data_IF_771586935721
#
_entry.id   IF_771586935721
#
_cell.length_a   1.000
_cell.length_b   1.000
_cell.length_c   1.000
_cell.angle_alpha   90.00
_cell.angle_beta   90.00
_cell.angle_gamma   90.00
#
_symmetry.space_group_name_H-M   'P 1'
#
loop_
_entity.id
_entity.type
_entity.pdbx_description
1 polymer ?
#
# COMPACT_ATOMS: atom_id res chain seq x y z
N UNK A 1 17.03 35.24 -5.17
CA UNK A 1 15.34 35.85 -5.46
C UNK A 1 14.57 34.83 -4.39
N UNK A 2 14.61 34.71 -3.28
CA UNK A 2 13.72 33.12 -2.20
C UNK A 2 11.95 33.44 -2.97
N UNK A 3 11.40 32.59 -3.67
CA UNK A 3 10.17 32.39 -4.37
C UNK A 3 9.22 32.23 -2.31
N UNK A 4 8.20 32.92 -2.63
CA UNK A 4 7.58 33.13 -1.29
C UNK A 4 6.90 31.63 -0.92
N UNK A 5 6.83 31.39 0.23
CA UNK A 5 6.19 30.58 1.12
C UNK A 5 4.89 30.32 0.97
N UNK A 6 4.05 31.33 0.05
CA UNK A 6 2.71 31.45 0.26
C UNK A 6 1.88 30.54 -0.81
N UNK A 7 2.25 29.32 -1.36
CA UNK A 7 1.76 28.50 -2.23
C UNK A 7 2.42 27.07 -2.11
N UNK A 8 2.84 26.53 -0.58
CA UNK A 8 2.75 25.27 -0.12
C UNK A 8 1.99 24.36 0.00
N UNK A 9 1.50 23.40 0.18
CA UNK A 9 0.30 22.31 0.01
C UNK A 9 -0.06 22.06 1.81
N UNK A 10 0.82 23.18 2.77
CA UNK A 10 0.91 23.17 3.89
C UNK A 10 -0.20 24.37 4.15
N UNK A 11 -0.40 25.41 3.29
CA UNK A 11 -1.07 26.53 3.23
C UNK A 11 -1.97 26.28 2.62
N UNK A 12 -2.43 25.40 1.82
CA UNK A 12 -4.02 25.24 1.36
C UNK A 12 -4.51 23.97 2.35
N UNK A 13 -4.09 23.30 3.11
CA UNK A 13 -4.05 22.11 4.56
C UNK A 13 -4.75 23.17 5.25
N UNK A 14 -3.67 24.44 5.70
CA UNK A 14 -4.35 24.87 6.67
C UNK A 14 -5.69 26.00 6.86
N UNK A 15 -5.50 26.36 5.46
CA UNK A 15 -6.61 27.19 4.81
C UNK A 15 -8.22 26.19 4.70
N UNK A 16 -8.14 25.09 4.38
CA UNK A 16 -9.45 24.03 4.65
C UNK A 16 -9.59 23.82 6.13
N UNK A 17 -8.42 23.72 7.15
CA UNK A 17 -8.51 23.45 8.79
C UNK A 17 -9.44 24.48 9.26
N UNK A 18 -9.21 25.60 8.52
CA UNK A 18 -9.68 26.68 8.66
C UNK A 18 -11.45 27.36 8.59
N UNK A 19 -11.33 26.81 7.39
CA UNK A 19 -12.95 26.57 6.85
C UNK A 19 -13.53 25.71 7.68
N UNK A 20 -13.17 24.59 8.53
CA UNK A 20 -13.39 23.73 9.53
C UNK A 20 -13.96 24.36 10.58
N UNK A 21 -13.14 25.02 10.87
CA UNK A 21 -12.73 25.40 12.54
C UNK A 21 -12.48 24.49 13.84
N UNK A 22 -11.32 23.78 12.68
CA UNK A 22 -9.96 22.92 13.94
C UNK A 22 -8.81 23.31 14.55
N UNK A 23 -9.12 23.84 15.32
CA UNK A 23 -7.78 24.29 16.01
C UNK A 23 -6.58 23.59 15.77
N UNK A 24 -5.75 24.33 15.81
CA UNK A 24 -4.03 23.43 15.63
C UNK A 24 -3.45 23.03 16.43
N UNK A 25 -4.11 23.75 18.13
CA UNK A 25 -3.56 23.01 19.04
C UNK A 25 -4.38 22.08 19.44
N UNK A 26 -5.39 21.55 19.04
CA UNK A 26 -6.40 20.05 18.99
C UNK A 26 -5.90 19.12 18.32
N UNK A 27 -5.33 19.33 17.07
CA UNK A 27 -4.39 18.63 16.18
C UNK A 27 -3.38 17.88 16.76
N UNK A 28 -2.37 18.97 17.95
CA UNK A 28 -1.07 18.45 18.43
C UNK A 28 -1.46 17.87 19.69
N UNK A 29 -2.62 17.84 20.15
CA UNK A 29 -3.11 17.14 21.35
C UNK A 29 -3.38 15.36 21.69
N UNK A 30 -4.22 15.26 20.32
CA UNK A 30 -4.28 13.97 19.65
C UNK A 30 -3.30 13.20 19.51
N UNK A 31 -1.94 13.06 19.91
CA UNK A 31 -1.39 12.44 18.78
C UNK A 31 -0.67 11.26 19.88
N UNK A 32 -0.68 11.33 20.83
CA UNK A 32 -0.01 10.39 21.02
C UNK A 32 -0.78 9.17 22.41
N UNK A 33 -1.74 10.25 23.13
CA UNK A 33 -2.02 9.21 24.48
C UNK A 33 -3.52 8.46 24.03
N UNK A 34 -4.37 9.25 22.71
CA UNK A 34 -5.40 8.58 21.89
C UNK A 34 -5.20 7.62 20.94
N UNK A 35 -4.03 7.49 20.79
CA UNK A 35 -3.23 6.43 19.71
C UNK A 35 -3.19 4.89 20.38
N UNK A 36 -3.22 4.59 21.59
CA UNK A 36 -2.61 3.23 22.66
C UNK A 36 -4.03 3.40 22.64
N UNK A 37 -5.21 3.79 23.30
CA UNK A 37 -6.51 3.41 23.34
C UNK A 37 -7.41 3.18 21.89
N UNK A 38 -6.72 3.99 21.09
CA UNK A 38 -7.26 3.68 19.39
C UNK A 38 -6.85 1.84 19.30
N UNK A 39 -5.68 1.71 19.46
CA UNK A 39 -4.77 0.55 19.14
C UNK A 39 -5.66 -1.02 20.26
N UNK A 40 -5.62 -0.46 21.67
CA UNK A 40 -6.29 -1.51 22.59
C UNK A 40 -7.62 -2.03 22.14
N UNK A 41 -8.98 -0.58 21.71
CA UNK A 41 -10.13 -0.12 21.38
C UNK A 41 -10.35 -1.56 20.03
N UNK A 42 -9.42 -1.41 18.50
CA UNK A 42 -9.10 -2.00 18.10
C UNK A 42 -8.84 -3.90 18.37
N UNK A 43 -8.13 -4.12 18.75
CA UNK A 43 -7.60 -5.07 19.40
C UNK A 43 -9.12 -6.16 20.08
N UNK A 44 -9.20 -5.26 21.13
CA UNK A 44 -10.67 -5.96 21.80
C UNK A 44 -12.03 -5.74 20.96
N UNK A 45 -12.30 -5.55 20.07
CA UNK A 45 -13.42 -5.11 19.12
C UNK A 45 -13.48 -6.49 18.24
N UNK A 46 -11.60 -6.58 17.54
CA UNK A 46 -11.48 -7.92 17.14
C UNK A 46 -11.10 -9.10 17.76
N UNK A 47 -11.52 -8.90 18.86
CA UNK A 47 -11.55 -10.17 19.97
C UNK A 47 -13.26 -10.42 19.81
N UNK A 48 -13.94 -9.44 20.03
CA UNK A 48 -15.31 -9.66 20.73
C UNK A 48 -16.18 -9.51 18.94
N UNK A 49 -15.96 -9.83 17.90
CA UNK A 49 -16.21 -10.43 17.03
C UNK A 49 -17.35 -10.74 16.32
N UNK A 50 -18.17 -10.79 16.82
CA UNK A 50 -19.84 -11.51 16.72
C UNK A 50 -20.76 -10.63 16.55
N UNK A 51 -20.89 -9.59 17.53
CA UNK A 51 -21.66 -8.72 17.41
C UNK A 51 -21.47 -7.11 16.57
N UNK A 52 -21.08 -7.10 15.96
CA UNK A 52 -20.17 -5.95 15.13
C UNK A 52 -21.41 -5.58 13.93
N UNK A 53 -21.45 -4.31 13.55
CA UNK A 53 -22.39 -3.91 12.46
C UNK A 53 -21.39 -4.13 11.14
N UNK A 54 -21.96 -4.58 9.83
CA UNK A 54 -21.32 -4.43 8.78
C UNK A 54 -20.39 -3.08 8.55
N UNK A 55 -21.45 -1.77 9.15
CA UNK A 55 -20.45 -0.50 8.31
C UNK A 55 -19.02 -0.22 9.53
N UNK A 56 -19.56 -0.58 10.58
CA UNK A 56 -18.54 -0.95 11.35
C UNK A 56 -17.09 -1.16 11.25
N UNK A 57 -17.39 -2.62 10.50
CA UNK A 57 -16.70 -3.42 10.18
C UNK A 57 -15.63 -2.87 9.26
N UNK A 58 -16.07 -2.24 8.28
CA UNK A 58 -15.36 -1.51 7.43
C UNK A 58 -14.21 -0.26 7.76
N UNK A 59 -15.35 0.16 8.68
CA UNK A 59 -14.45 1.48 9.48
C UNK A 59 -13.08 0.41 9.88
N UNK A 60 -13.44 0.10 10.95
CA UNK A 60 -12.36 -0.80 11.64
C UNK A 60 -11.26 -0.96 11.00
N UNK A 61 -11.48 -1.73 10.21
CA UNK A 61 -10.35 -2.24 8.77
C UNK A 61 -9.43 -0.53 8.18
N UNK A 62 -10.57 -0.05 7.56
CA UNK A 62 -9.81 1.46 7.36
C UNK A 62 -8.35 1.74 8.30
N UNK A 63 -9.15 1.80 9.66
CA UNK A 63 -8.70 2.21 11.12
C UNK A 63 -7.27 1.46 11.27
N UNK A 64 -7.40 0.03 10.48
CA UNK A 64 -6.11 -1.01 11.21
C UNK A 64 -4.86 -1.01 10.10
N UNK A 65 -5.72 -0.60 8.94
CA UNK A 65 -4.95 0.14 7.81
C UNK A 65 -4.16 0.77 7.76
N UNK A 66 -4.84 1.48 8.14
CA UNK A 66 -4.39 3.30 8.49
C UNK A 66 -2.85 3.58 9.96
N UNK A 67 -3.18 2.82 10.64
CA UNK A 67 -2.51 2.02 11.88
C UNK A 67 -1.36 1.36 11.02
N UNK A 68 -1.26 0.38 10.63
CA UNK A 68 -0.24 -0.02 9.77
C UNK A 68 0.60 0.51 9.03
N UNK A 69 -0.05 1.87 8.28
CA UNK A 69 1.27 2.61 7.69
C UNK A 69 2.10 3.57 8.75
N UNK A 70 1.61 3.36 9.74
CA UNK A 70 2.42 4.80 10.46
C UNK A 70 4.01 3.71 11.08
N UNK A 71 4.95 4.69 11.51
CA UNK A 71 6.14 4.16 11.92
C UNK A 71 6.01 3.16 13.49
N UNK A 72 4.72 3.40 13.86
CA UNK A 72 4.51 3.25 15.33
C UNK A 72 3.70 1.77 15.02
N UNK A 73 3.50 0.81 13.68
CA UNK A 73 2.68 -0.08 13.72
C UNK A 73 2.95 -1.31 14.36
N UNK A 74 4.48 -1.33 14.77
CA UNK A 74 4.73 -2.47 15.62
C UNK A 74 4.33 -3.00 17.22
N UNK A 75 3.63 -1.57 17.35
CA UNK A 75 2.74 -1.60 19.09
C UNK A 75 1.71 -2.76 18.30
N UNK A 76 0.88 -2.01 17.64
CA UNK A 76 -0.51 -2.87 16.52
C UNK A 76 -0.49 -4.12 16.88
N UNK A 77 0.90 -4.66 16.07
CA UNK A 77 1.36 -5.81 15.87
C UNK A 77 1.71 -6.70 16.96
N UNK A 78 2.49 -5.93 17.90
CA UNK A 78 2.70 -6.65 19.39
C UNK A 78 1.46 -6.94 19.97
N UNK A 79 0.02 -6.07 20.17
CA UNK A 79 -1.00 -6.01 20.78
C UNK A 79 -1.40 -7.29 20.21
N UNK A 80 -1.89 -7.06 18.93
CA UNK A 80 -2.92 -8.15 18.36
C UNK A 80 -2.11 -10.06 18.33
N UNK A 81 -0.32 -9.98 18.38
CA UNK A 81 -0.17 -11.30 18.61
C UNK A 81 -0.18 -11.78 20.08
N UNK A 82 -0.30 -10.89 20.77
CA UNK A 82 -0.14 -10.44 22.73
C UNK A 82 -1.82 -11.67 23.05
N UNK A 83 -2.58 -11.09 21.99
CA UNK A 83 -3.95 -10.94 22.38
C UNK A 83 -4.54 -12.65 21.43
N UNK A 84 -3.50 -12.76 20.52
CA UNK A 84 -3.57 -14.07 19.87
C UNK A 84 -4.88 -13.55 18.64
N UNK A 85 -4.83 -11.91 17.85
CA UNK A 85 -6.36 -11.51 17.20
C UNK A 85 -5.46 -11.76 15.93
N UNK A 86 -6.43 -12.12 14.80
CA UNK A 86 -6.16 -12.08 13.68
C UNK A 86 -7.00 -11.32 12.99
N UNK A 87 -6.82 -10.43 11.76
CA UNK A 87 -7.62 -10.13 10.64
C UNK A 87 -8.48 -10.92 10.09
N UNK A 88 -8.24 -12.30 9.98
CA UNK A 88 -9.38 -13.40 9.86
C UNK A 88 -10.78 -13.47 10.66
N UNK A 89 -10.51 -13.10 11.88
CA UNK A 89 -12.06 -12.89 12.65
C UNK A 89 -12.80 -11.53 11.71
N UNK A 90 -12.72 -10.58 11.02
CA UNK A 90 -13.12 -10.01 10.12
C UNK A 90 -13.29 -10.31 9.50
N UNK A 91 -13.22 -11.55 8.93
CA UNK A 91 -13.89 -12.33 7.16
C UNK A 91 -15.32 -12.48 7.10
N UNK A 92 -15.80 -12.99 8.33
CA UNK A 92 -16.73 -13.47 9.09
C UNK A 92 -17.58 -12.59 9.38
N UNK A 93 -17.46 -11.39 9.47
CA UNK A 93 -18.52 -10.32 9.70
C UNK A 93 -19.34 -9.48 8.65
N UNK A 94 -18.51 -9.52 7.21
CA UNK A 94 -19.16 -8.60 6.08
C UNK A 94 -20.22 -9.74 4.87
N UNK A 95 -21.01 -10.05 5.53
CA UNK A 95 -21.84 -10.77 4.63
C UNK A 95 -22.75 -10.42 3.36
N UNK A 96 -22.44 -9.21 3.20
CA UNK A 96 -23.17 -8.60 2.33
C UNK A 96 -22.31 -7.83 1.32
N UNK A 97 -21.21 -7.02 1.64
CA UNK A 97 -20.57 -6.52 0.81
C UNK A 97 -19.11 -7.09 0.00
N UNK A 98 -19.19 -7.35 -1.06
CA UNK A 98 -17.93 -8.01 -1.56
C UNK A 98 -16.31 -7.45 -1.82
N UNK A 99 -16.40 -5.90 -1.55
CA UNK A 99 -15.42 -5.44 -0.94
C UNK A 99 -15.03 -5.16 -0.27
N UNK A 100 -15.79 -5.23 1.17
CA UNK A 100 -15.13 -5.27 2.52
C UNK A 100 -14.56 -6.38 2.94
N UNK A 101 -15.10 -7.84 1.95
CA UNK A 101 -14.58 -8.87 2.01
C UNK A 101 -13.31 -9.10 1.14
N UNK A 102 -13.12 -8.81 0.25
CA UNK A 102 -11.67 -8.60 -0.41
C UNK A 102 -10.95 -7.63 0.26
N UNK A 103 -11.30 -6.39 0.65
CA UNK A 103 -10.76 -5.41 1.71
C UNK A 103 -10.18 -6.28 2.97
N UNK A 104 -10.92 -7.31 3.76
CA UNK A 104 -10.08 -8.17 4.58
C UNK A 104 -9.10 -8.94 4.56
N UNK A 105 -9.53 -9.68 3.59
CA UNK A 105 -8.16 -10.78 2.52
C UNK A 105 -6.91 -9.68 2.50
N UNK A 106 -7.13 -8.87 2.17
CA UNK A 106 -5.78 -7.68 1.69
C UNK A 106 -5.25 -7.56 2.68
N UNK A 107 -6.12 -6.78 3.71
CA UNK A 107 -5.51 -6.52 5.01
C UNK A 107 -5.02 -7.37 5.76
N UNK A 108 -5.07 -8.50 5.90
CA UNK A 108 -4.35 -9.59 6.29
C UNK A 108 -3.38 -9.63 5.71
N UNK A 109 -2.71 -10.17 4.17
CA UNK A 109 -1.56 -10.14 3.54
C UNK A 109 -0.97 -8.46 4.02
N UNK A 110 -1.38 -7.61 3.94
CA UNK A 110 -0.59 -6.41 4.14
C UNK A 110 -0.37 -6.69 5.77
N UNK A 111 -0.97 -6.80 6.74
CA UNK A 111 -0.24 -7.24 8.20
C UNK A 111 0.68 -8.57 7.78
N UNK A 112 0.81 -9.02 7.46
CA UNK A 112 1.97 -10.13 7.44
C UNK A 112 3.04 -9.24 6.62
N UNK A 113 2.82 -8.80 5.57
CA UNK A 113 4.05 -8.14 5.25
C UNK A 113 4.54 -6.71 6.06
N UNK A 114 3.38 -6.39 6.78
CA UNK A 114 3.94 -5.34 7.93
C UNK A 114 5.28 -5.90 9.23
N UNK A 115 4.54 -7.23 9.07
CA UNK A 115 4.83 -7.66 10.62
C UNK A 115 6.16 -8.38 9.95
N UNK A 116 6.43 -9.62 8.96
CA UNK A 116 7.64 -9.52 8.34
C UNK A 116 8.75 -8.77 8.12
N UNK A 117 8.36 -7.53 7.62
CA UNK A 117 9.41 -6.29 6.86
C UNK A 117 9.58 -5.15 7.78
N UNK A 118 9.11 -4.96 8.91
CA UNK A 118 8.86 -3.63 9.46
C UNK A 118 9.77 -2.46 8.89
N UNK A 119 8.83 -1.28 9.38
CA UNK A 119 9.72 0.07 8.62
C UNK A 119 9.54 -0.05 7.28
N UNK A 120 8.57 -0.91 6.50
CA UNK A 120 8.27 -0.96 4.74
C UNK A 120 8.82 0.63 4.42
N UNK A 121 7.79 1.37 4.91
CA UNK A 121 7.51 2.42 4.23
C UNK A 121 8.22 3.63 3.56
N UNK A 122 10.02 3.73 4.22
CA UNK A 122 10.60 5.03 3.87
C UNK A 122 12.23 4.22 3.56
N UNK A 123 12.42 2.84 3.97
CA UNK A 123 13.77 2.13 3.27
C UNK A 123 14.04 1.10 3.74
N UNK A 124 12.92 0.46 3.09
CA UNK A 124 13.09 -1.37 2.90
C UNK A 124 14.25 -2.32 2.63
N UNK A 125 14.57 -1.34 2.22
CA UNK A 125 16.07 -1.96 1.19
C UNK A 125 17.15 -1.54 2.61
N UNK A 126 17.21 -0.57 3.48
CA UNK A 126 18.42 -0.08 4.61
C UNK A 126 18.07 -1.01 5.77
N UNK A 127 17.03 -2.09 5.76
CA UNK A 127 16.42 -2.90 7.08
C UNK A 127 16.59 -4.09 6.72
N UNK A 128 16.28 -4.13 5.23
CA UNK A 128 16.72 -6.12 4.57
C UNK A 128 18.19 -6.45 4.54
N UNK A 129 18.79 -7.44 5.40
CA UNK A 129 20.31 -7.72 5.20
C UNK A 129 20.66 -9.04 4.31
N UNK A 130 19.40 -9.43 3.76
CA UNK A 130 19.76 -10.71 2.73
C UNK A 130 19.06 -10.34 1.07
N UNK A 131 19.41 -11.14 0.12
CA UNK A 131 19.06 -11.03 -1.09
C UNK A 131 17.66 -11.44 -1.40
N UNK A 132 17.70 -12.85 -0.58
CA UNK A 132 16.25 -13.85 -0.27
C UNK A 132 15.02 -13.02 0.82
N UNK A 133 15.39 -12.42 1.27
CA UNK A 133 14.95 -11.12 2.27
C UNK A 133 13.68 -10.28 0.95
N UNK A 134 14.70 -9.85 0.19
CA UNK A 134 14.68 -8.54 -0.90
C UNK A 134 13.68 -9.33 -2.00
N UNK A 135 14.11 -10.76 -2.08
CA UNK A 135 12.98 -11.38 -3.24
C UNK A 135 11.47 -11.68 -2.20
N UNK A 136 11.73 -12.15 -1.66
CA UNK A 136 10.56 -12.75 -0.48
C UNK A 136 9.76 -11.61 -0.15
N UNK A 137 10.69 -10.45 -0.13
CA UNK A 137 9.79 -9.20 0.58
C UNK A 137 8.94 -8.68 -1.29
N UNK A 138 9.45 -8.99 -2.20
CA UNK A 138 8.93 -8.49 -3.40
C UNK A 138 8.07 -9.68 -4.11
N UNK A 139 8.02 -11.07 -3.92
CA UNK A 139 7.17 -11.77 -3.86
C UNK A 139 5.80 -11.35 -3.09
N UNK A 140 5.56 -10.97 -2.05
CA UNK A 140 4.45 -10.91 -1.42
C UNK A 140 4.08 -9.63 -1.16
N UNK A 141 4.53 -8.42 -1.82
CA UNK A 141 3.82 -6.71 -2.65
C UNK A 141 3.08 -7.36 -3.93
N UNK A 142 3.97 -7.90 -4.85
CA UNK A 142 3.13 -8.38 -6.22
C UNK A 142 2.26 -9.57 -5.97
N UNK A 143 2.01 -10.25 -4.56
CA UNK A 143 0.90 -11.00 -4.86
C UNK A 143 -0.19 -9.76 -4.25
N UNK A 144 -0.01 -9.38 -2.94
CA UNK A 144 -0.88 -8.59 -2.06
C UNK A 144 -1.49 -6.92 -3.94
N UNK A 145 -0.49 -6.69 -4.47
CA UNK A 145 -0.97 -5.96 -5.50
C UNK A 145 -1.72 -6.70 -6.21
N UNK A 146 -1.71 -7.76 -6.89
CA UNK A 146 -2.41 -8.91 -7.59
C UNK A 146 -4.03 -9.21 -6.97
N UNK A 147 -3.96 -9.18 -5.49
CA UNK A 147 -5.73 -9.24 -5.14
C UNK A 147 -6.26 -7.96 -5.23
N UNK A 148 -5.59 -6.92 -4.86
CA UNK A 148 -5.98 -5.44 -5.20
C UNK A 148 -6.34 -5.59 -6.82
N UNK A 149 -5.65 -5.51 -7.50
CA UNK A 149 -6.03 -5.32 -8.95
C UNK A 149 -7.57 -6.15 -9.83
N UNK A 150 -7.89 -7.19 -9.12
CA UNK A 150 -8.83 -7.92 -8.76
C UNK A 150 -10.55 -6.95 -8.51
N UNK A 151 -9.98 -6.35 -7.86
CA UNK A 151 -10.86 -5.37 -7.26
C UNK A 151 -11.95 -3.91 -8.47
N UNK A 152 -12.87 -4.24 -8.88
CA UNK A 152 -13.59 -3.60 -9.59
C UNK A 152 -13.71 -2.15 -9.07
N UNK A 153 -12.68 -1.15 -9.46
CA UNK A 153 -12.91 0.50 -9.40
C UNK A 153 -14.14 1.10 -10.33
N UNK A 154 -14.69 0.58 -11.03
CA UNK A 154 -15.61 1.30 -11.98
C UNK A 154 -17.47 1.60 -12.00
N UNK A 155 -17.57 0.58 -10.60
CA UNK A 155 -19.41 0.15 -10.10
C UNK A 155 -19.38 1.94 -10.01
N UNK A 156 -20.71 2.29 -9.86
CA UNK A 156 -21.69 3.64 -9.65
C UNK A 156 -22.47 3.39 -8.36
N UNK A 157 -22.54 1.71 -8.19
CA UNK A 157 -23.18 1.79 -7.04
C UNK A 157 -22.28 0.85 -5.75
N UNK A 158 -21.73 2.52 -5.40
CA UNK A 158 -20.74 1.56 -4.06
C UNK A 158 -21.51 2.61 -2.90
N UNK A 159 -21.36 2.22 -1.43
CA UNK A 159 -21.74 2.75 -0.73
C UNK A 159 -20.63 3.92 -0.12
N UNK A 160 -20.97 5.13 0.92
CA UNK A 160 -19.56 5.31 1.52
C UNK A 160 -18.44 4.96 1.86
N UNK A 161 -19.06 3.84 3.02
CA UNK A 161 -17.82 3.45 3.27
C UNK A 161 -17.01 2.25 2.46
N UNK A 162 -17.77 1.60 1.18
CA UNK A 162 -16.93 1.11 0.40
C UNK A 162 -16.51 1.95 -0.59
N UNK A 163 -16.52 3.34 -0.61
CA UNK A 163 -16.17 4.47 -1.60
C UNK A 163 -14.46 4.75 -0.75
N UNK A 164 -14.21 4.97 0.87
CA UNK A 164 -13.30 5.24 1.50
C UNK A 164 -12.76 3.53 1.63
N UNK A 165 -13.03 2.73 1.56
CA UNK A 165 -12.34 1.26 1.15
C UNK A 165 -10.84 1.66 0.12
N UNK A 166 -11.98 1.44 -1.22
CA UNK A 166 -11.54 1.47 -2.95
C UNK A 166 -10.48 2.71 -2.84
N UNK A 167 -10.84 3.60 -2.38
CA UNK A 167 -9.97 4.97 -1.91
C UNK A 167 -8.47 4.58 -1.75
N UNK A 168 -8.60 3.78 -0.64
CA UNK A 168 -7.32 3.21 -0.01
C UNK A 168 -6.76 2.25 -0.89
N UNK A 169 -7.06 1.14 -1.55
CA UNK A 169 -7.05 0.48 -2.57
C UNK A 169 -6.43 0.67 -3.85
N UNK A 170 -7.04 1.67 -4.37
CA UNK A 170 -6.41 2.33 -5.66
C UNK A 170 -5.49 2.83 -5.29
N UNK A 171 -5.47 3.86 -4.52
CA UNK A 171 -3.69 4.85 -4.26
C UNK A 171 -2.35 3.39 -3.17
N UNK A 172 -3.35 2.04 -2.46
CA UNK A 172 -2.02 1.30 -2.55
C UNK A 172 -1.76 0.79 -3.83
N UNK A 173 -2.35 0.20 -4.62
CA UNK A 173 -1.91 0.08 -6.16
C UNK A 173 -0.71 0.96 -6.67
N UNK A 174 -0.98 2.00 -6.59
CA UNK A 174 -0.35 2.68 -7.06
C UNK A 174 1.42 3.26 -6.12
N UNK A 175 1.12 2.49 -5.20
CA UNK A 175 2.21 2.85 -4.28
C UNK A 175 3.05 1.14 -4.47
N UNK A 176 2.07 0.47 -4.59
CA UNK A 176 3.00 -0.90 -4.84
C UNK A 176 3.56 -0.99 -6.23
N UNK A 177 3.20 -0.22 -7.40
CA UNK A 177 3.95 0.20 -8.37
C UNK A 177 5.07 0.67 -8.54
N UNK A 178 5.26 2.02 -7.45
CA UNK A 178 6.74 2.63 -7.24
C UNK A 178 7.49 1.01 -6.19
N UNK A 179 7.18 0.60 -5.29
CA UNK A 179 7.57 -0.63 -4.62
C UNK A 179 8.21 -1.34 -5.15
N UNK A 180 7.35 -2.17 -6.55
CA UNK A 180 7.95 -3.21 -7.38
C UNK A 180 8.62 -2.44 -8.24
N UNK A 181 9.13 -1.54 -8.91
CA UNK A 181 9.68 -0.74 -9.79
C UNK A 181 11.21 -0.88 -8.63
N UNK A 182 10.73 -0.64 -7.67
CA UNK A 182 12.51 -0.51 -6.40
C UNK A 182 12.87 -1.42 -6.29
N UNK A 183 11.90 -2.50 -6.25
CA UNK A 183 12.48 -4.00 -5.74
C UNK A 183 13.33 -4.15 -6.92
N UNK A 184 12.85 -4.16 -8.65
CA UNK A 184 13.77 -4.65 -9.79
C UNK A 184 14.80 -4.22 -9.83
N UNK A 185 14.80 -2.47 -9.81
CA UNK A 185 15.82 -2.12 -9.78
C UNK A 185 16.82 -2.84 -8.76
N UNK A 186 16.86 -2.83 -7.91
CA UNK A 186 17.99 -3.49 -6.82
C UNK A 186 17.81 -4.66 -6.76
N UNK A 187 17.17 -6.08 -7.45
CA UNK A 187 17.61 -7.08 -7.17
C UNK A 187 18.08 -7.72 -8.75
N UNK A 188 17.57 -7.09 -9.87
CA UNK A 188 18.88 -7.17 -10.56
C UNK A 188 20.14 -6.79 -10.44
N UNK A 189 20.76 -5.95 -10.12
CA UNK A 189 22.02 -6.45 -10.32
C UNK A 189 22.86 -7.42 -9.15
N UNK A 190 21.99 -7.82 -8.28
CA UNK A 190 22.09 -8.62 -7.58
C UNK A 190 21.76 -10.46 -8.25
N UNK A 191 21.32 -10.65 -9.66
CA UNK A 191 21.11 -11.82 -10.46
C UNK A 191 22.07 -12.99 -10.52
N UNK A 192 23.74 -12.55 -10.41
CA UNK A 192 24.65 -13.00 -10.64
C UNK A 192 24.86 -13.65 -9.24
N UNK A 193 24.36 -13.80 -8.23
CA UNK A 193 24.74 -14.01 -6.68
C UNK A 193 23.40 -15.68 -6.45
N UNK A 194 22.62 -15.39 -7.72
CA UNK A 194 21.03 -15.77 -7.67
C UNK A 194 21.47 -17.04 -7.97
N UNK A 195 20.72 -18.75 -7.08
CA UNK A 195 20.60 -19.65 -7.43
C UNK A 195 19.48 -19.80 -8.59
N UNK A 196 18.88 -20.87 -9.07
CA UNK A 196 17.98 -21.33 -10.36
C UNK A 196 16.85 -20.82 -9.59
N UNK A 197 16.79 -21.45 -8.26
CA UNK A 197 14.90 -21.17 -7.89
C UNK A 197 14.86 -19.85 -7.61
N UNK A 198 15.92 -19.19 -7.42
CA UNK A 198 15.54 -17.65 -6.59
C UNK A 198 15.60 -16.57 -7.95
N UNK A 199 16.39 -17.27 -9.44
CA UNK A 199 16.10 -16.87 -10.74
C UNK A 199 15.08 -16.88 -11.04
N UNK A 200 14.53 -18.03 -11.30
CA UNK A 200 12.84 -18.22 -11.42
C UNK A 200 11.41 -17.59 -11.04
N UNK A 201 11.98 -17.38 -9.49
CA UNK A 201 11.24 -15.87 -8.70
C UNK A 201 11.04 -14.98 -9.07
N UNK A 202 12.40 -14.79 -9.34
CA UNK A 202 12.40 -13.41 -10.01
C UNK A 202 11.62 -13.02 -11.28
N UNK A 203 11.69 -13.43 -11.93
CA UNK A 203 11.43 -13.79 -13.70
C UNK A 203 9.66 -13.76 -13.58
N UNK A 204 9.28 -14.55 -12.98
CA UNK A 204 7.82 -14.76 -11.97
C UNK A 204 7.19 -13.68 -12.07
N UNK A 205 7.81 -12.66 -10.75
CA UNK A 205 7.70 -11.78 -10.31
C UNK A 205 8.00 -10.64 -11.13
N UNK A 206 8.63 -10.28 -11.86
CA UNK A 206 8.81 -9.26 -13.32
C UNK A 206 7.91 -9.39 -13.84
N UNK A 207 7.51 -10.81 -14.77
CA UNK A 207 6.82 -11.05 -15.66
C UNK A 207 4.96 -10.41 -14.98
N UNK A 208 4.53 -10.40 -13.77
CA UNK A 208 3.47 -10.52 -13.17
C UNK A 208 3.48 -8.66 -13.11
N UNK A 209 4.69 -8.29 -12.67
CA UNK A 209 4.69 -6.66 -12.99
C UNK A 209 4.35 -6.03 -13.34
N UNK A 210 4.82 -6.49 -14.78
CA UNK A 210 4.39 -5.95 -16.17
C UNK A 210 2.58 -6.04 -16.77
N UNK A 211 2.37 -7.21 -16.47
CA UNK A 211 1.15 -7.27 -16.17
C UNK A 211 -0.11 -6.75 -15.28
N UNK A 212 0.43 -6.47 -14.18
CA UNK A 212 -0.17 -5.68 -13.34
C UNK A 212 -0.01 -4.17 -13.65
N UNK A 213 0.64 -3.61 -14.55
CA UNK A 213 1.27 -2.18 -15.00
C UNK A 213 0.30 -2.35 -15.96
N UNK A 214 0.14 -2.86 -17.09
CA UNK A 214 -0.93 -2.78 -17.74
C UNK A 214 -2.00 -2.91 -17.84
N UNK A 215 -2.76 -3.68 -16.50
CA UNK A 215 -3.89 -3.62 -14.95
C UNK A 215 -4.42 -1.86 -15.22
N UNK A 216 -3.63 -1.59 -14.28
CA UNK A 216 -3.29 -0.44 -13.52
C UNK A 216 -3.79 0.79 -14.26
N UNK A 217 -2.55 0.82 -15.79
CA UNK A 217 -2.99 2.13 -16.90
C UNK A 217 -4.12 1.77 -17.15
N UNK A 218 -4.70 0.29 -17.80
CA UNK A 218 -6.34 0.10 -18.80
C UNK A 218 -6.65 0.74 -17.57
N UNK A 219 -7.06 0.23 -16.33
CA UNK A 219 -7.87 1.03 -15.09
C UNK A 219 -8.27 2.34 -15.40
N UNK A 220 -7.18 3.03 -15.56
CA UNK A 220 -6.99 4.49 -15.18
C UNK A 220 -7.58 5.20 -16.91
N UNK A 221 -7.95 4.45 -17.84
CA UNK A 221 -8.77 4.85 -19.15
C UNK A 221 -10.23 5.18 -18.45
N UNK A 222 -10.65 4.71 -17.94
CA UNK A 222 -12.26 4.53 -17.31
C UNK A 222 -12.18 5.51 -16.71
N UNK A 223 -13.62 6.45 -17.02
CA UNK A 223 -13.77 7.52 -16.98
C UNK A 223 -14.38 7.81 -15.16
N UNK A 224 -15.10 7.13 -14.81
CA UNK A 224 -15.31 6.52 -13.75
C UNK A 224 -14.33 6.63 -12.58
N UNK A 225 -13.53 5.60 -13.06
CA UNK A 225 -12.32 5.57 -12.21
C UNK A 225 -11.28 7.04 -12.11
N UNK A 226 -11.05 8.04 -13.37
CA UNK A 226 -10.63 9.16 -13.03
C UNK A 226 -11.78 10.05 -12.59
N UNK A 227 -12.97 9.98 -12.28
CA UNK A 227 -13.94 10.99 -11.95
C UNK A 227 -13.33 10.85 -10.23
N UNK A 228 -13.45 9.84 -9.99
CA UNK A 228 -13.45 9.35 -8.48
C UNK A 228 -11.82 9.55 -7.91
N UNK A 229 -10.59 9.15 -8.68
CA UNK A 229 -8.94 8.90 -8.17
C UNK A 229 -8.40 10.01 -8.92
N UNK A 230 -8.96 10.54 -9.53
CA UNK A 230 -8.20 11.58 -10.73
C UNK A 230 -7.61 10.86 -11.79
N UNK A 231 -6.74 11.59 -12.63
CA UNK A 231 -5.93 11.28 -13.67
C UNK A 231 -4.40 10.76 -13.35
N UNK A 232 -4.32 10.00 -13.45
CA UNK A 232 -2.41 9.81 -13.71
C UNK A 232 -2.01 10.06 -14.63
N UNK A 233 -1.02 10.59 -14.25
CA UNK A 233 0.44 11.21 -15.12
C UNK A 233 0.67 10.20 -16.22
N UNK A 234 1.08 10.80 -17.39
CA UNK A 234 1.80 10.11 -18.66
C UNK A 234 3.09 9.61 -18.25
N UNK A 235 2.85 7.84 -18.04
CA UNK A 235 4.16 7.13 -17.93
C UNK A 235 5.27 6.74 -18.84
N UNK A 236 6.52 7.25 -18.63
CA UNK A 236 7.24 6.74 -19.73
C UNK A 236 7.03 5.23 -19.87
N UNK A 237 7.79 5.14 -21.02
CA UNK A 237 7.42 3.87 -21.63
C UNK A 237 8.03 3.26 -21.46
N UNK A 238 8.39 2.16 -20.75
CA UNK A 238 9.36 0.64 -21.02
C UNK A 238 8.71 -0.71 -20.51
N UNK A 239 9.52 -1.78 -21.66
CA UNK A 239 8.77 -3.33 -21.52
C UNK A 239 9.27 -3.70 -20.77
N UNK A 240 9.08 -4.81 -19.38
CA UNK A 240 9.70 -5.70 -18.48
C UNK A 240 10.10 -7.28 -19.58
N UNK A 241 9.68 -7.18 -21.01
CA UNK A 241 10.04 -8.49 -21.78
C UNK A 241 11.10 -8.92 -21.97
N UNK A 242 12.51 -8.00 -21.95
CA UNK A 242 13.44 -8.55 -22.36
C UNK A 242 14.27 -8.98 -21.08
N UNK A 243 14.00 -8.44 -19.70
CA UNK A 243 14.78 -8.88 -18.26
C UNK A 243 13.86 -10.37 -18.43
N UNK A 244 12.27 -10.16 -18.23
CA UNK A 244 11.92 -11.57 -18.32
C UNK A 244 13.03 -12.61 -19.42
N UNK A 245 13.12 -12.45 -20.53
CA UNK A 245 13.98 -13.31 -21.41
C UNK A 245 15.13 -13.93 -20.68
N UNK A 246 15.62 -12.93 -20.22
CA UNK A 246 17.37 -13.37 -20.04
C UNK A 246 17.08 -13.80 -18.42
N UNK A 247 16.72 -13.40 -17.67
CA UNK A 247 16.02 -14.05 -16.41
C UNK A 247 16.01 -15.85 -16.79
N UNK A 248 14.94 -16.09 -17.82
CA UNK A 248 14.45 -17.33 -18.53
C UNK A 248 15.62 -17.84 -18.84
N UNK A 249 16.64 -17.63 -19.91
CA UNK A 249 18.00 -17.86 -20.28
C UNK A 249 18.96 -18.18 -19.17
N UNK A 250 19.21 -17.33 -18.40
CA UNK A 250 20.06 -17.95 -17.24
C UNK A 250 19.74 -18.76 -16.54
N UNK A 251 18.48 -18.61 -15.67
CA UNK A 251 17.97 -20.06 -15.63
C UNK A 251 17.95 -21.21 -16.45
N UNK A 252 18.03 -21.74 -17.56
CA UNK A 252 17.88 -22.78 -18.39
C UNK A 252 19.70 -22.92 -18.50
N UNK A 253 20.39 -22.12 -18.63
CA UNK A 253 22.03 -21.91 -18.83
C UNK A 253 22.37 -22.93 -17.39
N UNK A 254 21.96 -22.34 -16.44
CA UNK A 254 22.10 -22.64 -14.91
C UNK A 254 22.23 -24.10 -14.48
N UNK A 255 20.90 -24.77 -15.00
CA UNK A 255 20.74 -25.57 -15.10
C UNK A 255 21.43 -26.54 -16.15
N UNK A 256 21.97 -26.52 -16.99
CA UNK A 256 22.54 -27.09 -17.32
C UNK A 256 24.34 -27.08 -17.48
N UNK A 257 24.40 -26.25 -16.40
CA UNK A 257 26.09 -25.70 -16.02
C UNK A 257 26.51 -25.33 -16.71
N UNK A 258 25.88 -24.78 -17.44
CA UNK A 258 27.05 -23.37 -18.66
C UNK A 258 27.28 -22.13 -17.98
N UNK A 259 27.94 -21.49 -17.98
CA UNK A 259 28.38 -20.10 -17.58
C UNK A 259 27.62 -19.40 -18.26
N UNK A 260 27.05 -18.42 -17.30
CA UNK A 260 26.12 -17.22 -17.44
C UNK A 260 26.71 -15.60 -17.59
N UNK A 261 27.94 -15.49 -17.66
CA UNK A 261 28.29 -14.31 -17.84
C UNK A 261 27.78 -13.02 -18.55
N UNK A 262 27.57 -13.27 -19.55
CA UNK A 262 26.66 -13.15 -21.06
C UNK A 262 25.52 -12.24 -20.38
N UNK A 263 25.27 -13.29 -20.22
CA UNK A 263 23.36 -13.31 -19.84
C UNK A 263 23.54 -12.29 -18.43
N UNK A 264 24.53 -12.51 -17.46
CA UNK A 264 24.23 -11.37 -16.42
C UNK A 264 24.87 -10.15 -16.88
N UNK A 265 25.33 -10.11 -17.54
CA UNK A 265 26.23 -8.56 -18.30
C UNK A 265 24.95 -7.60 -19.12
N UNK A 266 23.83 -8.57 -20.21
CA UNK A 266 22.84 -8.29 -20.71
C UNK A 266 21.36 -7.59 -19.65
N UNK A 267 21.52 -8.48 -18.17
CA UNK A 267 20.61 -8.51 -17.23
C UNK A 267 20.90 -6.85 -16.63
N UNK A 268 22.46 -6.77 -16.36
CA UNK A 268 22.31 -5.45 -15.94
C UNK A 268 22.53 -4.72 -16.27
N UNK A 269 22.92 -4.59 -17.67
CA UNK A 269 22.91 -3.22 -18.36
C UNK A 269 21.58 -2.84 -18.94
N UNK A 270 20.61 -3.81 -18.92
CA UNK A 270 19.11 -3.51 -18.85
C UNK A 270 18.36 -2.87 -17.80
N UNK A 271 18.85 -3.24 -16.52
CA UNK A 271 18.67 -2.41 -15.47
C UNK A 271 18.96 -1.13 -15.52
N UNK A 272 20.07 -0.98 -15.85
CA UNK A 272 20.95 0.37 -16.05
C UNK A 272 20.01 1.16 -17.12
N UNK A 273 19.97 0.60 -18.01
CA UNK A 273 19.39 1.58 -19.20
C UNK A 273 17.35 2.21 -18.88
N UNK A 274 16.93 1.16 -18.02
CA UNK A 274 15.53 1.11 -17.96
C UNK A 274 15.37 1.62 -16.46
N UNK A 275 16.61 1.94 -15.51
CA UNK A 275 16.76 2.76 -14.20
C UNK A 275 16.08 4.16 -14.14
N UNK A 276 16.32 4.88 -14.80
CA UNK A 276 15.79 6.85 -15.36
C UNK A 276 14.09 6.43 -15.27
N UNK A 277 13.78 5.26 -16.17
CA UNK A 277 12.24 5.29 -16.71
C UNK A 277 11.69 5.14 -15.32
N UNK A 278 12.02 4.17 -14.52
CA UNK A 278 11.49 3.49 -13.32
C UNK A 278 11.72 4.63 -12.29
N UNK A 279 12.93 5.46 -12.21
CA UNK A 279 12.64 6.77 -11.26
C UNK A 279 11.96 7.46 -11.73
N UNK A 280 11.71 7.74 -13.00
CA UNK A 280 10.79 9.35 -13.67
C UNK A 280 9.50 8.40 -13.68
N UNK A 281 9.00 7.39 -13.21
CA UNK A 281 7.79 7.09 -13.14
C UNK A 281 7.48 7.29 -11.63
N UNK A 282 8.03 6.68 -10.85
CA UNK A 282 7.69 6.44 -9.67
C UNK A 282 7.95 7.87 -9.02
N UNK A 283 8.76 8.59 -9.66
CA UNK A 283 8.53 10.51 -9.05
C UNK A 283 7.30 11.13 -9.14
N UNK A 284 6.72 10.83 -10.53
CA UNK A 284 5.54 11.11 -11.16
C UNK A 284 3.90 10.69 -10.17
N UNK A 285 4.49 9.30 -10.12
CA UNK A 285 3.09 8.53 -9.29
C UNK A 285 3.26 8.87 -7.57
N UNK A 286 4.24 9.38 -7.29
CA UNK A 286 4.18 9.48 -5.76
C UNK A 286 3.79 11.22 -5.33
N UNK A 287 4.21 11.86 -6.28
CA UNK A 287 3.26 13.15 -6.82
C UNK A 287 2.34 13.56 -6.88
N UNK A 288 1.66 12.73 -7.85
CA UNK A 288 0.53 11.74 -7.78
C UNK A 288 -0.81 11.98 -6.20
N UNK A 289 -0.24 10.71 -5.78
CA UNK A 289 -0.12 9.81 -4.26
C UNK A 289 -0.03 11.32 -3.48
N UNK A 290 0.68 11.69 -3.21
CA UNK A 290 1.24 13.23 -2.26
C UNK A 290 0.11 14.11 -2.56
N UNK A 291 -0.14 14.64 -3.63
CA UNK A 291 -1.01 15.95 -4.20
C UNK A 291 -2.58 15.62 -3.85
N UNK A 292 -3.04 14.21 -4.08
CA UNK A 292 -4.32 13.89 -4.00
C UNK A 292 -4.82 12.87 -2.62
N UNK A 293 -3.87 11.97 -2.42
CA UNK A 293 -4.36 11.11 -0.85
C UNK A 293 -3.87 11.81 0.32
N UNK A 294 -2.60 12.18 0.32
CA UNK A 294 -2.34 12.73 1.56
C UNK A 294 -2.67 13.43 2.18
N UNK A 295 -3.50 14.42 1.82
CA UNK A 295 -4.75 15.64 2.85
C UNK A 295 -6.07 14.70 2.86
N UNK A 296 -6.01 13.89 1.55
CA UNK A 296 -7.68 13.34 2.05
C UNK A 296 -7.56 12.45 2.75
N UNK A 297 -6.77 11.33 2.94
CA UNK A 297 -6.33 10.35 4.46
C UNK A 297 -6.10 11.37 4.92
N UNK A 298 -5.63 11.88 5.82
CA UNK A 298 -5.66 12.84 7.16
C UNK A 298 -7.09 13.69 7.33
N UNK A 299 -7.79 13.67 6.27
CA UNK A 299 -9.17 14.86 5.86
C UNK A 299 -10.10 13.35 6.85
N UNK A 300 -9.94 12.15 6.00
CA UNK A 300 -10.75 11.20 6.77
C UNK A 300 -10.90 10.60 7.62
N UNK A 301 -9.40 10.61 8.32
CA UNK A 301 -9.22 10.07 9.72
C UNK A 301 -9.58 11.50 10.75
N UNK A 302 -9.36 11.95 10.37
CA UNK A 302 -10.16 13.76 10.99
C UNK A 302 -11.68 13.76 10.73
N UNK A 303 -12.14 12.72 9.82
CA UNK A 303 -13.87 13.08 10.12
C UNK A 303 -14.36 12.25 10.72
N UNK A 304 -13.77 11.04 10.37
CA UNK A 304 -14.30 9.74 11.02
C UNK A 304 -14.21 10.09 12.32
N UNK A 305 -13.17 10.35 12.74
CA UNK A 305 -13.06 10.73 14.21
C UNK A 305 -13.85 12.28 14.90
N UNK A 306 -14.46 13.15 14.14
CA UNK A 306 -15.06 14.16 14.40
C UNK A 306 -16.32 13.92 14.44
N UNK A 307 -16.78 13.08 12.95
CA UNK A 307 -18.57 12.70 12.97
C UNK A 307 -18.83 11.93 13.86
N UNK A 308 -17.77 10.99 15.23
CA UNK A 308 -18.12 10.77 16.43
C UNK A 308 -17.89 11.87 17.34
N UNK A 309 -17.66 13.07 17.06
CA UNK A 309 -17.01 13.75 18.00
C UNK A 309 -18.37 14.96 18.52
N UNK A 310 -19.63 14.81 17.92
CA UNK A 310 -20.85 15.72 18.20
C UNK A 310 -21.65 15.30 19.21
N UNK A 311 -20.99 14.04 20.36
CA UNK A 311 -20.99 14.04 21.70
C UNK A 311 -19.90 13.53 22.26
N UNK A 312 -19.21 13.84 23.28
CA UNK A 312 -18.25 13.42 24.28
C UNK A 312 -17.30 12.33 23.88
N UNK A 313 -16.37 12.46 23.91
CA UNK A 313 -14.73 11.87 23.78
C UNK A 313 -15.26 10.59 24.71
N UNK A 314 -15.49 10.63 26.21
CA UNK A 314 -15.93 9.28 26.44
C UNK A 314 -17.23 8.54 26.16
N UNK A 315 -18.21 9.13 25.27
CA UNK A 315 -19.28 8.49 24.89
C UNK A 315 -18.91 7.56 23.26
N UNK A 316 -17.80 7.83 22.53
CA UNK A 316 -17.18 7.48 21.40
C UNK A 316 -17.29 6.01 21.39
N UNK A 317 -16.42 5.81 22.39
CA UNK A 317 -16.32 4.08 22.93
C UNK A 317 -17.45 3.68 23.01
N UNK A 318 -18.31 4.10 23.98
CA UNK A 318 -19.83 3.49 24.23
C UNK A 318 -20.83 3.17 23.33
N UNK A 319 -20.71 4.51 22.16
CA UNK A 319 -21.35 3.72 20.73
C UNK A 319 -20.90 2.98 19.81
N UNK A 320 -19.41 2.49 19.96
CA UNK A 320 -19.10 2.21 18.80
C UNK A 320 -18.83 0.70 19.40
N UNK A 321 -18.83 0.39 20.48
CA UNK A 321 -18.99 -0.99 21.33
C UNK A 321 -20.52 -1.68 21.93
#
# INVERSE_FOLDING_TARGET
>A
MPLSLKQSNYGQLLKHLKERNISNSFVRKLNDKDEEEIRKKVVSALQKGKKIKENKVAQIMQLVFCILKKDTNRELITLMEENKVTLSTLNCIPKKSTIVKQFSTILEVFYTIKRDYNNVDSNVFDTINTNSEILSYFTSIVKCWKMISKVAFNNKKYTNEELGVLQILYYEQCRFYCKTSDCIIKLTPLVPTFDILETQTLKQNVSMVDDLKYELLNANKDEIVRERYGTLPPQSYYQLSPLTSFLKQRAEKKMMGIECKMTEDEIVNYAHQTSSNFLQNNNKINLFISRKYQPIYYLQQLALLHKNNAKDSSAIVDELF
#
